data_IF_836541340820
#
_entry.id   IF_836541340820
#
_cell.length_a   1.000
_cell.length_b   1.000
_cell.length_c   1.000
_cell.angle_alpha   90.00
_cell.angle_beta   90.00
_cell.angle_gamma   90.00
#
_symmetry.space_group_name_H-M   'P 1'
#
loop_
_entity.id
_entity.type
_entity.pdbx_description
1 polymer ?
#
# COMPACT_ATOMS: atom_id res chain seq x y z
N UNK A 1 7.61 -53.27 -16.10
CA UNK A 1 7.58 -51.77 -16.40
C UNK A 1 7.07 -50.87 -15.32
N UNK A 2 8.18 -50.16 -14.19
CA UNK A 2 7.68 -49.33 -13.14
C UNK A 2 8.08 -47.93 -13.75
N UNK A 3 7.39 -47.21 -13.87
CA UNK A 3 7.34 -45.58 -14.50
C UNK A 3 8.10 -44.71 -13.43
N UNK A 4 9.00 -44.29 -13.35
CA UNK A 4 9.77 -43.40 -13.40
C UNK A 4 8.94 -41.82 -13.52
N UNK A 5 8.31 -41.38 -12.66
CA UNK A 5 7.76 -39.83 -12.34
C UNK A 5 8.74 -39.22 -11.78
N UNK A 6 9.01 -38.03 -13.06
CA UNK A 6 9.98 -37.43 -13.01
C UNK A 6 9.91 -35.89 -11.27
N UNK A 7 11.21 -36.09 -10.78
CA UNK A 7 11.16 -35.52 -9.50
C UNK A 7 11.14 -34.02 -9.84
N UNK A 8 10.07 -33.69 -9.78
CA UNK A 8 10.13 -32.08 -9.37
C UNK A 8 10.92 -31.12 -8.15
N UNK A 9 11.63 -30.86 -8.45
CA UNK A 9 12.81 -30.08 -7.54
C UNK A 9 12.18 -28.45 -7.67
N UNK A 10 11.58 -28.33 -6.82
CA UNK A 10 10.85 -27.26 -6.10
C UNK A 10 11.83 -26.57 -6.18
N UNK A 11 11.92 -25.41 -6.72
CA UNK A 11 12.75 -24.12 -6.38
C UNK A 11 12.24 -23.39 -4.90
N UNK A 12 13.14 -23.39 -4.37
CA UNK A 12 12.87 -22.75 -2.85
C UNK A 12 12.22 -21.51 -2.82
N UNK A 13 11.21 -20.94 -2.33
CA UNK A 13 10.47 -19.66 -2.11
C UNK A 13 11.66 -18.56 -2.60
N UNK A 14 12.98 -18.70 -2.34
CA UNK A 14 14.22 -18.06 -2.60
C UNK A 14 14.45 -17.72 -3.35
N UNK A 15 14.68 -18.35 -5.15
CA UNK A 15 14.74 -18.14 -6.06
C UNK A 15 14.13 -17.43 -7.31
N UNK A 16 12.84 -16.98 -6.43
CA UNK A 16 11.71 -15.94 -6.96
C UNK A 16 11.62 -14.83 -7.06
N UNK A 17 13.02 -14.31 -6.00
CA UNK A 17 13.37 -13.01 -6.08
C UNK A 17 14.45 -12.65 -7.24
N UNK A 18 13.54 -12.88 -8.47
CA UNK A 18 14.64 -12.42 -9.42
C UNK A 18 15.44 -11.53 -9.58
N UNK A 19 16.49 -11.33 -10.43
CA UNK A 19 17.59 -10.99 -10.20
C UNK A 19 17.41 -9.34 -10.13
N UNK A 20 17.73 -8.64 -9.12
CA UNK A 20 17.82 -7.60 -8.40
C UNK A 20 18.16 -6.60 -9.91
N UNK A 21 17.52 -5.78 -10.06
CA UNK A 21 17.60 -5.30 -11.80
C UNK A 21 17.87 -3.64 -11.43
N UNK A 22 19.14 -3.16 -12.46
CA UNK A 22 18.97 -1.53 -12.69
C UNK A 22 18.62 -1.18 -13.72
N UNK A 23 18.61 0.44 -13.09
CA UNK A 23 18.14 1.03 -14.29
C UNK A 23 18.67 2.81 -14.08
N UNK A 24 18.92 2.85 -15.09
CA UNK A 24 19.38 4.47 -15.39
C UNK A 24 17.87 4.98 -15.82
N UNK A 25 18.38 6.28 -15.42
CA UNK A 25 17.51 6.89 -15.68
C UNK A 25 18.13 8.60 -16.19
N UNK A 26 18.54 9.05 -17.15
CA UNK A 26 19.16 10.24 -18.16
C UNK A 26 18.59 11.32 -18.19
N UNK A 27 19.20 12.29 -18.48
CA UNK A 27 18.53 13.36 -19.12
C UNK A 27 16.86 13.60 -18.30
N UNK A 28 17.13 13.83 -16.82
CA UNK A 28 16.16 14.36 -15.22
C UNK A 28 16.07 15.36 -14.96
N UNK A 29 15.76 16.11 -14.48
CA UNK A 29 15.90 17.24 -13.88
C UNK A 29 15.37 17.04 -11.68
N UNK A 30 15.94 16.75 -11.24
CA UNK A 30 15.53 16.33 -9.90
C UNK A 30 14.77 17.56 -9.02
N UNK A 31 13.81 17.09 -8.48
CA UNK A 31 12.92 18.01 -7.30
C UNK A 31 13.36 16.61 -6.51
N UNK A 32 13.81 17.23 -5.45
CA UNK A 32 14.15 15.98 -4.01
C UNK A 32 13.48 16.06 -2.97
N UNK A 33 12.05 17.34 -3.04
CA UNK A 33 11.77 17.66 -1.56
C UNK A 33 11.92 18.59 -0.74
N UNK A 34 13.62 19.11 -0.69
CA UNK A 34 14.12 19.72 0.60
C UNK A 34 14.13 20.60 0.25
N UNK A 35 13.15 21.73 -0.64
CA UNK A 35 13.25 22.77 -0.97
C UNK A 35 14.13 23.98 -1.89
N UNK A 36 15.17 22.74 -1.94
CA UNK A 36 16.01 23.26 -2.99
C UNK A 36 15.41 23.48 -4.81
N UNK A 37 16.19 24.38 -5.16
CA UNK A 37 15.73 24.36 -7.29
C UNK A 37 16.06 23.34 -7.47
N UNK A 38 15.06 23.42 -8.80
CA UNK A 38 15.14 22.39 -9.97
C UNK A 38 16.76 22.27 -10.32
N UNK A 39 17.43 20.66 -10.50
CA UNK A 39 18.73 20.34 -10.74
C UNK A 39 18.61 20.66 -12.29
N UNK A 40 19.83 20.88 -12.54
CA UNK A 40 20.19 20.64 -14.08
C UNK A 40 19.76 19.36 -14.53
N UNK A 41 20.07 19.05 -15.90
CA UNK A 41 20.11 17.37 -16.41
C UNK A 41 21.01 16.59 -15.48
N UNK A 42 20.46 15.66 -14.88
CA UNK A 42 21.40 14.44 -14.09
C UNK A 42 20.92 13.15 -14.78
N UNK A 43 22.28 12.39 -14.43
CA UNK A 43 21.60 11.26 -14.19
C UNK A 43 21.54 10.31 -13.04
N UNK A 44 20.42 9.35 -12.99
CA UNK A 44 20.34 8.43 -11.48
C UNK A 44 20.17 6.61 -12.28
N UNK A 45 21.34 6.86 -11.15
CA UNK A 45 21.51 5.12 -11.25
C UNK A 45 20.44 4.75 -10.10
N UNK A 46 20.13 3.62 -10.63
CA UNK A 46 19.47 2.49 -9.39
C UNK A 46 19.54 1.49 -9.69
N UNK A 47 20.18 0.69 -8.45
CA UNK A 47 20.21 -0.63 -8.22
C UNK A 47 19.23 -1.47 -7.27
N UNK A 48 18.64 -2.64 -7.70
CA UNK A 48 17.84 -2.93 -6.93
C UNK A 48 16.67 -1.97 -6.37
N UNK A 49 16.82 -1.42 -5.27
CA UNK A 49 15.53 -1.13 -5.00
C UNK A 49 16.47 0.65 -3.83
N UNK A 50 17.67 0.97 -4.79
CA UNK A 50 18.34 1.89 -4.32
C UNK A 50 19.27 2.43 -4.89
N UNK A 51 18.55 4.45 -4.59
CA UNK A 51 19.86 4.96 -5.29
C UNK A 51 20.81 5.26 -5.38
N UNK A 52 21.40 4.64 -6.52
CA UNK A 52 22.82 4.16 -5.65
C UNK A 52 23.70 5.69 -6.23
N UNK A 53 23.77 6.02 -7.28
CA UNK A 53 24.44 7.45 -7.79
C UNK A 53 23.85 8.46 -8.79
N UNK A 54 23.87 9.42 -8.32
CA UNK A 54 23.04 10.98 -9.00
C UNK A 54 24.28 11.65 -9.29
N UNK A 55 24.65 11.90 -10.61
CA UNK A 55 25.87 12.28 -11.70
C UNK A 55 25.26 13.29 -12.63
N UNK A 56 25.96 14.19 -13.18
CA UNK A 56 25.78 15.70 -14.52
C UNK A 56 26.62 14.23 -15.49
N UNK A 57 27.99 13.84 -14.63
CA UNK A 57 28.75 13.10 -15.83
C UNK A 57 28.24 12.15 -16.29
N UNK A 58 28.22 11.46 -17.65
CA UNK A 58 27.45 10.15 -17.95
C UNK A 58 27.70 8.87 -17.36
N UNK A 59 26.92 7.86 -16.93
CA UNK A 59 26.95 6.51 -16.17
C UNK A 59 27.30 5.84 -17.31
N UNK A 60 28.39 4.96 -17.38
CA UNK A 60 28.54 3.54 -18.41
C UNK A 60 27.44 2.43 -17.43
N UNK A 61 26.52 2.37 -18.12
CA UNK A 61 25.27 1.41 -17.96
C UNK A 61 26.00 -0.39 -17.27
N UNK A 62 25.69 -0.65 -16.76
CA UNK A 62 26.29 -2.35 -16.77
C UNK A 62 25.53 -2.81 -17.74
N UNK A 63 26.02 -4.66 -17.86
CA UNK A 63 25.21 -5.32 -18.87
C UNK A 63 23.88 -5.79 -18.21
N UNK A 64 23.14 -5.32 -19.21
CA UNK A 64 21.49 -5.25 -18.59
C UNK A 64 20.55 -4.39 -17.69
N UNK A 65 21.53 -3.29 -17.47
CA UNK A 65 20.35 -2.12 -16.95
C UNK A 65 19.40 -1.59 -17.99
N UNK A 66 18.61 -1.42 -17.43
CA UNK A 66 17.49 -0.56 -18.35
C UNK A 66 17.56 0.89 -18.12
N UNK A 67 17.70 1.73 -19.24
CA UNK A 67 17.82 3.06 -19.89
C UNK A 67 16.61 3.49 -19.83
N UNK A 68 16.39 4.68 -19.29
CA UNK A 68 15.04 5.42 -19.60
C UNK A 68 15.46 6.96 -19.73
N UNK A 69 15.29 7.12 -20.94
CA UNK A 69 15.41 8.67 -21.26
C UNK A 69 14.32 9.10 -20.89
N UNK A 70 14.79 10.46 -19.97
CA UNK A 70 14.13 11.31 -19.17
C UNK A 70 13.68 12.65 -20.38
N UNK A 71 14.15 12.86 -21.47
CA UNK A 71 13.89 13.80 -22.55
C UNK A 71 13.76 15.60 -21.54
N UNK A 72 14.75 15.52 -20.84
CA UNK A 72 14.60 16.54 -20.03
C UNK A 72 13.66 17.16 -19.09
N UNK A 73 12.69 16.23 -18.36
CA UNK A 73 11.39 16.46 -17.54
C UNK A 73 11.77 15.95 -16.22
N UNK A 74 11.02 16.37 -15.20
CA UNK A 74 11.07 15.65 -13.76
C UNK A 74 10.98 14.78 -13.55
N UNK A 75 12.61 14.38 -12.56
CA UNK A 75 12.21 13.15 -11.14
C UNK A 75 12.08 14.06 -10.51
N UNK A 76 10.67 12.86 -9.81
CA UNK A 76 10.72 12.82 -8.55
C UNK A 76 10.46 11.91 -7.07
N UNK A 77 10.65 12.40 -6.11
CA UNK A 77 10.65 11.20 -4.73
C UNK A 77 9.33 10.84 -5.55
N UNK A 78 8.12 9.66 -5.08
CA UNK A 78 7.20 8.81 -5.11
C UNK A 78 6.26 9.92 -4.10
N UNK A 79 5.30 10.18 -4.34
CA UNK A 79 4.58 10.54 -3.22
C UNK A 79 3.76 10.19 -1.93
N UNK A 80 3.75 10.95 -1.28
CA UNK A 80 2.96 10.02 -0.06
C UNK A 80 1.62 10.88 0.09
N UNK A 81 1.01 9.75 0.38
CA UNK A 81 -0.92 9.98 1.02
C UNK A 81 -0.88 9.95 2.81
N UNK A 82 -0.88 10.61 3.00
CA UNK A 82 -0.90 10.75 5.03
C UNK A 82 -2.30 10.46 5.38
N UNK A 83 -3.25 10.36 4.64
CA UNK A 83 -4.74 10.43 5.34
C UNK A 83 -5.98 9.47 4.02
N UNK A 84 -5.33 8.34 3.97
CA UNK A 84 -6.39 7.38 2.85
C UNK A 84 -6.94 6.44 4.00
N UNK A 85 -8.26 6.44 3.19
CA UNK A 85 -9.07 4.87 3.60
C UNK A 85 -8.82 4.22 2.60
N UNK A 86 -7.76 2.93 2.83
CA UNK A 86 -7.74 2.10 1.86
C UNK A 86 -9.26 1.28 1.29
N UNK A 87 -9.99 0.88 2.35
CA UNK A 87 -10.88 -0.40 2.40
C UNK A 87 -12.08 0.63 1.67
N UNK A 88 -12.42 2.54 1.55
CA UNK A 88 -13.26 2.92 1.10
C UNK A 88 -13.49 3.70 0.06
N UNK A 89 -12.32 3.80 -0.57
CA UNK A 89 -12.60 4.69 -1.30
C UNK A 89 -13.04 4.60 -2.76
N UNK A 90 -13.24 3.25 -3.01
CA UNK A 90 -14.24 2.83 -4.34
C UNK A 90 -15.12 2.04 -3.79
N UNK A 91 -15.51 1.81 -2.68
CA UNK A 91 -17.16 1.27 -2.59
C UNK A 91 -17.83 2.42 -2.31
N UNK A 92 -19.04 2.26 -2.15
CA UNK A 92 -19.87 3.33 -1.33
C UNK A 92 -20.13 3.30 -0.05
N UNK A 93 -20.55 4.09 0.53
CA UNK A 93 -20.40 3.90 2.59
C UNK A 93 -21.36 3.11 2.38
N UNK A 94 -22.49 2.57 1.84
CA UNK A 94 -23.52 1.72 2.15
C UNK A 94 -22.52 0.53 1.60
N UNK A 95 -21.76 0.05 0.58
CA UNK A 95 -20.78 -1.11 0.50
C UNK A 95 -19.84 -1.19 1.37
N UNK A 96 -19.19 -0.15 1.52
CA UNK A 96 -18.45 -0.45 2.99
C UNK A 96 -18.92 -0.97 4.38
N UNK A 97 -20.13 -0.35 4.37
CA UNK A 97 -20.83 -0.61 5.99
C UNK A 97 -21.41 -1.87 6.04
N UNK A 98 -22.23 -2.50 4.92
CA UNK A 98 -22.88 -3.30 4.80
C UNK A 98 -22.66 -4.59 4.04
N UNK A 99 -21.63 -4.06 2.87
CA UNK A 99 -21.51 -4.86 1.69
C UNK A 99 -20.68 -6.45 2.18
N UNK A 100 -20.18 -7.02 0.91
CA UNK A 100 -19.65 -8.29 1.09
C UNK A 100 -18.20 -7.71 1.08
N UNK A 101 -17.49 -8.41 2.20
CA UNK A 101 -15.97 -7.90 2.69
C UNK A 101 -15.28 -8.47 1.24
N UNK A 102 -15.65 -10.12 1.18
CA UNK A 102 -14.60 -10.24 0.02
C UNK A 102 -14.47 -9.46 -1.41
N UNK A 103 -15.93 -8.91 -1.71
CA UNK A 103 -15.88 -7.60 -2.85
C UNK A 103 -15.39 -6.77 -2.29
N UNK A 104 -15.07 -5.90 -1.17
CA UNK A 104 -14.59 -4.84 -0.95
C UNK A 104 -13.09 -4.53 -0.87
N UNK A 105 -12.56 -6.16 -0.20
CA UNK A 105 -11.11 -6.64 -0.78
C UNK A 105 -10.51 -6.61 -2.14
N UNK A 106 -11.47 -7.27 -3.43
CA UNK A 106 -10.92 -6.94 -4.65
C UNK A 106 -11.21 -5.35 -5.17
N UNK A 107 -12.18 -4.79 -4.51
CA UNK A 107 -12.21 -3.38 -5.33
C UNK A 107 -11.43 -2.57 -4.30
N UNK A 108 -10.98 -2.79 -3.54
CA UNK A 108 -9.71 -2.03 -2.08
C UNK A 108 -8.23 -2.24 -3.47
N UNK A 109 -8.07 -3.38 -3.86
CA UNK A 109 -7.48 -3.87 -4.83
C UNK A 109 -6.51 -3.17 -6.15
N UNK A 110 -7.67 -3.16 -6.62
CA UNK A 110 -7.88 -2.40 -7.88
C UNK A 110 -7.61 -0.62 -7.76
N UNK A 111 -8.28 -0.24 -6.39
CA UNK A 111 -8.17 1.21 -5.88
C UNK A 111 -6.43 1.27 -5.46
N UNK A 112 -5.54 0.38 -5.20
CA UNK A 112 -4.38 0.59 -4.51
C UNK A 112 -3.33 0.35 -6.22
N UNK A 113 -3.88 -0.21 -7.13
CA UNK A 113 -3.46 -0.36 -8.34
C UNK A 113 -3.14 1.17 -8.94
N UNK A 114 -4.58 1.93 -8.70
CA UNK A 114 -5.01 3.37 -9.67
C UNK A 114 -4.18 4.45 -8.47
N UNK A 115 -4.02 4.09 -7.37
CA UNK A 115 -3.74 4.91 -6.44
C UNK A 115 -1.83 4.96 -6.92
N UNK A 116 -0.87 3.71 -7.14
CA UNK A 116 0.00 3.44 -7.31
C UNK A 116 0.18 4.33 -8.96
N UNK A 117 -0.11 4.26 -9.79
CA UNK A 117 -0.60 4.33 -11.22
C UNK A 117 -0.67 6.07 -11.22
N UNK A 118 -0.97 6.96 -10.16
CA UNK A 118 -1.31 8.30 -9.92
C UNK A 118 -0.29 8.80 -9.37
N UNK A 119 0.76 7.75 -9.01
CA UNK A 119 2.26 8.50 -8.47
C UNK A 119 2.56 8.27 -7.06
N UNK A 120 1.79 8.18 -6.31
CA UNK A 120 1.57 7.69 -4.58
C UNK A 120 2.21 6.28 -4.44
N UNK A 121 3.59 6.06 -3.97
CA UNK A 121 4.01 4.92 -3.62
C UNK A 121 3.79 4.51 -2.42
N UNK A 122 3.69 5.76 -1.73
CA UNK A 122 3.31 5.21 -0.03
C UNK A 122 1.62 5.77 0.25
N UNK A 123 1.26 5.28 1.39
CA UNK A 123 0.19 5.93 2.18
C UNK A 123 0.07 5.86 3.47
N UNK A 124 -0.70 5.95 4.19
CA UNK A 124 -0.71 6.27 5.80
C UNK A 124 -2.75 5.70 5.82
N UNK A 125 -2.70 4.47 6.14
CA UNK A 125 -4.17 4.06 6.19
C UNK A 125 -4.69 4.73 7.18
N UNK A 126 -5.77 5.34 7.61
CA UNK A 126 -6.32 5.74 9.22
C UNK A 126 -7.85 5.25 9.21
N UNK A 127 -7.63 4.07 9.18
CA UNK A 127 -9.01 3.64 9.42
C UNK A 127 -9.11 2.70 8.44
N UNK A 128 -9.61 0.95 8.93
CA UNK A 128 -10.15 -0.12 8.34
C UNK A 128 -8.98 -1.19 8.39
N UNK A 129 -9.58 -2.74 8.04
CA UNK A 129 -8.95 -3.96 7.92
C UNK A 129 -7.93 -3.87 6.86
N UNK A 130 -6.83 -3.04 6.49
CA UNK A 130 -6.08 -2.86 5.56
C UNK A 130 -4.86 -3.49 5.86
N UNK A 131 -4.83 -4.63 6.64
CA UNK A 131 -3.76 -5.11 6.78
C UNK A 131 -3.41 -6.52 5.74
N UNK A 132 -4.59 -7.52 5.32
CA UNK A 132 -4.92 -7.61 4.48
C UNK A 132 -4.17 -7.38 2.99
N UNK A 133 -5.04 -6.23 2.84
CA UNK A 133 -4.03 -5.25 1.55
C UNK A 133 -2.76 -5.28 1.48
N UNK A 134 -2.22 -5.00 2.61
CA UNK A 134 -0.96 -4.56 2.60
C UNK A 134 0.11 -5.78 2.67
N UNK A 135 -0.36 -6.78 3.47
CA UNK A 135 0.19 -8.19 3.32
C UNK A 135 0.26 -8.62 1.69
N UNK A 136 -0.90 -8.25 1.13
CA UNK A 136 -0.59 -9.03 -0.21
C UNK A 136 0.25 -7.90 -1.11
N UNK A 137 0.52 -6.75 -0.97
CA UNK A 137 1.28 -5.26 -1.62
C UNK A 137 2.41 -6.10 -1.22
N UNK A 138 3.24 -5.99 -0.25
CA UNK A 138 4.22 -6.00 0.19
C UNK A 138 4.88 -7.58 -0.20
N UNK A 139 4.18 -8.74 -0.28
CA UNK A 139 4.42 -10.06 -0.97
C UNK A 139 4.35 -9.85 -3.14
N UNK A 140 3.87 -8.60 -2.88
CA UNK A 140 4.19 -8.56 -4.52
C UNK A 140 3.18 -9.27 -5.54
N UNK A 141 1.70 -9.59 -4.49
CA UNK A 141 0.64 -10.59 -5.07
C UNK A 141 -0.30 -9.26 -5.85
N UNK A 142 -0.34 -7.87 -4.87
CA UNK A 142 -1.38 -6.81 -5.82
C UNK A 142 -0.02 -5.80 -6.01
N UNK A 143 -0.15 -5.12 -7.08
CA UNK A 143 0.63 -3.98 -7.13
C UNK A 143 -0.40 -2.57 -6.43
N UNK A 144 0.52 -2.20 -5.78
CA UNK A 144 0.12 -0.99 -4.80
C UNK A 144 1.31 -0.17 -3.99
N UNK A 145 0.56 0.92 -3.32
CA UNK A 145 1.52 1.84 -2.47
C UNK A 145 2.33 1.15 -1.49
N UNK A 146 2.99 1.36 -0.44
CA UNK A 146 3.47 1.05 0.68
C UNK A 146 2.49 1.28 1.43
N UNK A 147 1.64 0.79 2.23
CA UNK A 147 0.73 0.47 3.43
C UNK A 147 0.93 1.09 4.83
N UNK A 148 1.14 1.92 5.22
CA UNK A 148 1.17 2.14 6.85
C UNK A 148 -0.14 1.72 7.44
N UNK A 149 -1.10 0.71 8.35
CA UNK A 149 -1.83 0.55 8.48
C UNK A 149 -2.30 0.94 9.93
N UNK A 150 -3.74 1.56 10.07
CA UNK A 150 -3.89 2.18 11.53
C UNK A 150 -4.52 0.94 12.31
N UNK A 151 -5.10 0.21 11.39
CA UNK A 151 -6.71 -0.68 12.08
C UNK A 151 -7.61 0.16 11.97
N UNK A 152 -8.69 -0.93 12.76
CA UNK A 152 -9.73 -0.31 13.25
C UNK A 152 -10.01 0.95 14.06
N UNK A 153 -10.58 1.81 13.43
CA UNK A 153 -10.87 3.19 13.54
C UNK A 153 -10.92 3.06 15.44
N UNK A 154 -10.50 3.90 16.16
CA UNK A 154 -11.50 4.12 17.23
C UNK A 154 -12.22 5.26 18.12
N UNK A 155 -13.96 4.63 18.25
CA UNK A 155 -14.58 6.09 18.22
C UNK A 155 -15.42 5.67 19.80
N UNK A 156 -15.80 6.46 20.09
CA UNK A 156 -17.34 6.80 21.48
C UNK A 156 -18.26 6.40 20.68
N UNK A 157 -19.34 6.35 21.13
CA UNK A 157 -20.72 5.86 21.10
C UNK A 157 -21.05 7.33 20.11
N UNK A 158 -21.72 6.98 19.18
CA UNK A 158 -22.29 8.13 18.59
C UNK A 158 -21.09 8.96 17.74
N UNK A 159 -20.04 9.04 18.02
CA UNK A 159 -18.85 9.58 17.35
C UNK A 159 -19.14 9.47 15.78
N UNK A 160 -17.82 9.52 15.37
CA UNK A 160 -17.95 9.70 13.70
C UNK A 160 -17.65 7.97 13.05
N UNK A 161 -16.88 7.32 13.91
CA UNK A 161 -16.57 6.20 13.31
C UNK A 161 -17.53 5.36 13.80
N UNK A 162 -19.10 5.37 14.42
CA UNK A 162 -19.84 4.57 14.55
C UNK A 162 -20.66 4.59 13.74
N UNK A 163 -20.50 3.17 13.46
CA UNK A 163 -21.78 3.07 12.05
C UNK A 163 -22.71 2.27 11.91
N UNK A 164 -22.97 2.34 13.40
CA UNK A 164 -24.33 1.27 13.60
C UNK A 164 -25.45 1.72 13.31
N UNK A 165 -25.96 0.94 12.50
CA UNK A 165 -27.18 0.99 12.05
C UNK A 165 -28.35 1.68 12.82
N UNK A 166 -29.73 2.24 12.57
CA UNK A 166 -30.39 2.69 13.39
C UNK A 166 -31.20 1.26 14.03
N UNK A 167 -31.56 0.23 13.07
CA UNK A 167 -32.10 -1.07 13.92
C UNK A 167 -31.61 -1.83 14.89
N UNK A 168 -29.92 -1.29 15.22
CA UNK A 168 -29.05 -1.89 15.88
C UNK A 168 -29.60 -1.51 17.35
N UNK A 169 -29.50 -2.60 18.40
CA UNK A 169 -29.34 -2.69 19.79
C UNK A 169 -28.78 -1.20 20.14
N UNK A 170 -29.06 -0.72 21.67
CA UNK A 170 -27.89 -0.27 22.53
C UNK A 170 -27.15 -1.01 22.34
N UNK A 171 -25.50 -0.51 22.93
CA UNK A 171 -24.58 -1.28 23.24
C UNK A 171 -24.74 -2.09 24.63
N UNK A 172 -23.89 -2.68 24.96
CA UNK A 172 -23.68 -3.74 25.91
C UNK A 172 -22.32 -3.78 26.42
N UNK A 173 -21.70 -3.65 27.25
CA UNK A 173 -20.78 -3.49 27.47
C UNK A 173 -20.29 -5.23 27.42
N UNK A 174 -19.36 -5.74 26.88
CA UNK A 174 -19.46 -7.15 26.53
C UNK A 174 -19.84 -8.16 26.31
N UNK A 175 -20.94 -7.08 25.34
CA UNK A 175 -21.95 -8.27 24.47
C UNK A 175 -21.26 -7.91 22.77
N UNK A 176 -23.11 -8.41 22.37
CA UNK A 176 -22.12 -8.13 20.70
C UNK A 176 -21.73 -7.19 20.09
N UNK A 177 -20.55 -7.26 19.03
CA UNK A 177 -19.83 -6.51 18.15
C UNK A 177 -20.45 -5.81 17.32
N UNK A 178 -20.83 -5.16 17.33
CA UNK A 178 -21.45 -4.52 15.42
C UNK A 178 -20.90 -5.10 14.62
N UNK A 179 -21.04 -4.99 13.33
CA UNK A 179 -20.95 -5.14 12.04
C UNK A 179 -19.51 -4.62 12.05
N UNK A 180 -19.00 -3.69 12.08
CA UNK A 180 -17.84 -3.06 11.75
C UNK A 180 -16.77 -2.89 12.92
N UNK A 181 -17.40 -3.64 13.84
CA UNK A 181 -16.37 -3.97 15.06
C UNK A 181 -15.87 -5.33 14.37
N UNK A 182 -17.26 -6.24 13.90
CA UNK A 182 -16.33 -7.98 13.98
C UNK A 182 -15.49 -7.43 12.62
N UNK A 183 -15.36 -6.60 11.43
CA UNK A 183 -14.47 -7.04 10.24
C UNK A 183 -13.14 -5.81 10.41
N UNK A 184 -13.09 -5.35 12.03
CA UNK A 184 -12.23 -4.59 12.01
C UNK A 184 -12.21 -3.20 11.10
N UNK A 185 -13.40 -2.65 10.99
CA UNK A 185 -13.43 -1.18 10.66
C UNK A 185 -13.58 -0.61 11.43
N UNK A 186 -14.51 -0.10 12.51
CA UNK A 186 -14.25 0.90 13.78
C UNK A 186 -14.38 0.12 14.92
N UNK A 187 -14.23 0.52 15.97
CA UNK A 187 -14.24 -0.08 17.26
C UNK A 187 -14.53 0.98 18.72
N UNK A 188 -15.74 0.61 19.20
CA UNK A 188 -16.43 1.99 20.14
C UNK A 188 -15.96 1.59 21.12
N UNK A 189 -15.29 2.80 21.65
CA UNK A 189 -14.66 2.39 23.61
C UNK A 189 -15.21 3.72 23.70
N UNK A 190 -15.48 3.91 24.56
CA UNK A 190 -16.61 4.52 26.11
C UNK A 190 -15.56 5.28 26.97
N UNK A 191 -14.65 4.60 27.31
CA UNK A 191 -13.96 4.67 28.50
C UNK A 191 -12.27 4.51 28.17
N UNK A 192 -11.32 4.55 29.28
CA UNK A 192 -9.58 4.81 28.63
C UNK A 192 -9.68 2.84 28.99
N UNK A 193 -10.49 2.42 29.90
CA UNK A 193 -10.54 1.04 30.13
C UNK A 193 -10.87 -0.08 29.16
N UNK A 194 -11.82 0.76 28.33
CA UNK A 194 -12.18 -0.25 26.76
C UNK A 194 -11.24 0.08 25.96
N UNK A 195 -10.34 1.15 25.69
CA UNK A 195 -9.20 1.26 25.04
C UNK A 195 -8.39 0.29 25.45
N UNK A 196 -7.83 0.00 26.30
CA UNK A 196 -6.67 -0.66 27.01
C UNK A 196 -7.02 -2.45 26.32
N UNK A 197 -8.00 -2.42 26.88
CA UNK A 197 -8.54 -4.30 26.34
C UNK A 197 -8.31 -4.66 24.91
N UNK A 198 -8.33 -3.63 23.65
CA UNK A 198 -7.87 -3.60 22.48
C UNK A 198 -6.31 -4.07 22.03
#
# INVERSE_FOLDING_TARGET
>A
MLDQLPEFSALSPVDAMGQLGSTLFQNVRIFDGSGSPLSEPMNVLVIDNIIQLISTDSITPNVGTVIIDGGGRTLMPGLIDAHWHTMLIRPTPAQSIVGDVGYNNITAGVEATDTLMRGFTTVRDVGGPAFGLKQAIDDGTVPGPRIYPSGAMITITSGHGDFRQLSELPRTIGGHLSRMEQIGGALVADSPDEVRVR
#
